data_IF_714314974144
#
_entry.id   IF_714314974144
#
_cell.length_a   1.000
_cell.length_b   1.000
_cell.length_c   1.000
_cell.angle_alpha   90.00
_cell.angle_beta   90.00
_cell.angle_gamma   90.00
#
_symmetry.space_group_name_H-M   'P 1'
#
loop_
_entity.id
_entity.type
_entity.pdbx_description
1 polymer ?
#
# COMPACT_ATOMS: atom_id res chain seq x y z
N UNK A 1 9.84 -10.13 25.93
CA UNK A 1 9.29 -9.41 24.53
C UNK A 1 8.19 -8.90 24.14
N UNK A 2 7.69 -7.43 24.07
CA UNK A 2 6.62 -7.10 24.50
C UNK A 2 5.52 -7.63 22.36
N UNK A 3 4.39 -8.64 23.20
CA UNK A 3 3.80 -8.38 21.36
C UNK A 3 3.88 -7.16 21.56
N UNK A 4 3.45 -7.60 19.93
CA UNK A 4 2.91 -6.23 19.01
C UNK A 4 1.59 -6.15 18.91
N UNK A 5 1.15 -5.10 18.93
CA UNK A 5 -0.43 -4.95 18.84
C UNK A 5 -0.72 -5.83 17.53
N UNK A 6 -1.99 -6.47 17.28
CA UNK A 6 -2.60 -6.97 16.06
C UNK A 6 -2.34 -6.40 14.77
N UNK A 7 -3.02 -5.22 15.23
CA UNK A 7 -2.61 -3.93 14.10
C UNK A 7 -1.27 -3.17 14.09
N UNK A 8 -0.08 -3.36 14.13
CA UNK A 8 0.93 -2.45 14.04
C UNK A 8 1.59 -2.34 12.67
N UNK A 9 0.98 -2.97 11.64
CA UNK A 9 1.44 -2.79 10.59
C UNK A 9 0.99 -2.12 9.86
N UNK A 10 -0.28 -1.33 10.83
CA UNK A 10 -0.89 -0.24 9.95
C UNK A 10 0.32 1.13 10.57
N UNK A 11 0.83 1.14 11.36
CA UNK A 11 1.58 2.22 11.52
C UNK A 11 2.85 2.85 10.35
N UNK A 12 3.08 1.35 10.26
CA UNK A 12 4.50 1.15 9.07
C UNK A 12 4.03 1.52 7.65
N UNK A 13 3.16 1.11 7.35
CA UNK A 13 1.72 1.49 6.24
C UNK A 13 1.78 2.84 6.53
N UNK A 14 1.53 3.34 7.44
CA UNK A 14 1.19 5.13 7.05
C UNK A 14 2.34 5.93 7.31
N UNK A 15 3.51 5.23 7.69
CA UNK A 15 4.84 5.79 7.63
C UNK A 15 5.19 5.37 6.01
N UNK A 16 5.39 4.80 5.44
CA UNK A 16 5.24 4.25 3.94
C UNK A 16 5.25 5.24 3.25
N UNK A 17 3.65 4.75 3.08
CA UNK A 17 2.63 5.87 2.23
C UNK A 17 3.50 7.53 3.04
N UNK A 18 3.57 7.95 3.32
CA UNK A 18 3.68 9.62 4.03
C UNK A 18 5.11 9.81 3.58
N UNK A 19 5.99 8.71 3.95
CA UNK A 19 7.23 9.19 2.84
C UNK A 19 7.56 9.32 1.66
N UNK A 20 6.36 8.21 0.96
CA UNK A 20 6.90 8.04 -0.43
C UNK A 20 7.58 6.72 -0.63
N UNK A 21 7.93 5.88 -0.04
CA UNK A 21 8.51 4.94 0.56
C UNK A 21 8.40 3.79 -0.75
N UNK A 22 9.56 3.24 -1.24
CA UNK A 22 9.08 1.87 -1.55
C UNK A 22 9.19 0.78 -1.71
N UNK A 23 8.48 -0.30 -1.00
CA UNK A 23 8.56 -1.72 -0.13
C UNK A 23 9.05 -2.53 -1.33
N UNK A 24 9.83 -3.59 -1.06
CA UNK A 24 10.02 -5.13 -1.54
C UNK A 24 8.85 -6.08 -1.50
N UNK A 25 8.65 -6.76 -2.19
CA UNK A 25 7.44 -8.21 -2.29
C UNK A 25 7.53 -8.58 -0.90
N UNK A 26 8.93 -8.90 0.00
CA UNK A 26 9.17 -9.44 0.60
C UNK A 26 8.68 -8.99 1.95
N UNK A 27 9.14 -7.11 2.21
CA UNK A 27 8.41 -6.20 2.87
C UNK A 27 7.02 -6.33 2.92
N UNK A 28 6.29 -6.23 1.97
CA UNK A 28 4.80 -6.14 1.66
C UNK A 28 4.46 -7.56 2.28
N UNK A 29 4.67 -8.79 2.40
CA UNK A 29 4.26 -10.03 2.26
C UNK A 29 4.62 -10.16 3.96
N UNK A 30 5.57 -9.46 4.47
CA UNK A 30 5.82 -9.60 6.07
C UNK A 30 4.73 -8.55 6.96
N UNK A 31 4.43 -7.53 6.39
CA UNK A 31 3.77 -6.12 6.93
C UNK A 31 1.91 -7.04 7.04
N UNK A 32 1.68 -7.59 5.68
CA UNK A 32 0.36 -7.57 5.07
C UNK A 32 -0.39 -9.34 5.56
N UNK A 33 0.89 -10.17 5.54
CA UNK A 33 0.89 -11.37 5.88
C UNK A 33 0.19 -12.38 5.10
N UNK A 34 0.70 -12.00 3.66
CA UNK A 34 0.14 -12.25 2.15
C UNK A 34 1.01 -11.77 1.08
N UNK A 35 1.57 -12.52 0.03
CA UNK A 35 2.35 -11.57 -1.20
C UNK A 35 1.30 -11.54 -1.87
N UNK A 36 1.49 -9.74 -2.32
CA UNK A 36 0.85 -9.20 -3.10
C UNK A 36 0.66 -10.00 -4.46
N UNK A 37 -0.35 -9.60 -5.33
CA UNK A 37 -0.10 -9.90 -6.56
C UNK A 37 -1.18 -8.89 -7.26
N UNK A 38 -0.77 -8.90 -8.56
CA UNK A 38 -1.75 -8.29 -9.72
C UNK A 38 -2.80 -8.90 -10.53
N UNK A 39 -3.77 -8.60 -11.05
CA UNK A 39 -4.38 -9.12 -11.95
C UNK A 39 -3.37 -8.83 -13.46
N UNK A 40 -4.04 -9.69 -14.54
CA UNK A 40 -3.57 -9.73 -16.00
C UNK A 40 -3.88 -8.07 -16.22
N UNK A 41 -2.82 -7.10 -16.66
CA UNK A 41 -3.16 -6.03 -17.03
C UNK A 41 -3.16 -4.73 -15.64
N UNK A 42 -3.34 -5.19 -14.97
CA UNK A 42 -2.80 -3.94 -13.69
C UNK A 42 -1.91 -4.22 -12.63
N UNK A 43 -1.92 -3.16 -12.44
CA UNK A 43 0.13 -2.71 -11.66
C UNK A 43 -0.98 -2.08 -9.91
N UNK A 44 -1.86 -2.76 -9.91
CA UNK A 44 -2.54 -2.03 -8.35
C UNK A 44 -2.98 -3.34 -7.40
N UNK A 45 -2.41 -3.58 -6.37
CA UNK A 45 -2.76 -4.57 -5.63
C UNK A 45 -4.10 -3.73 -4.57
N UNK A 46 -5.21 -4.24 -3.76
CA UNK A 46 -5.42 -3.84 -2.68
C UNK A 46 -5.84 -4.58 -1.18
N UNK A 47 -5.82 -4.12 -0.47
CA UNK A 47 -5.97 -4.87 0.63
C UNK A 47 -6.07 -4.30 1.75
N UNK A 48 -7.61 -4.26 2.29
CA UNK A 48 -8.70 -3.21 3.50
C UNK A 48 -8.24 -2.02 2.88
N UNK A 49 -7.53 -1.24 3.58
CA UNK A 49 -7.57 0.26 3.70
C UNK A 49 -6.27 0.56 2.96
N UNK A 50 -5.25 -0.12 2.57
CA UNK A 50 -3.96 0.12 1.64
C UNK A 50 -4.15 -0.30 0.31
N UNK A 51 -3.88 0.19 -0.20
CA UNK A 51 -3.25 0.29 -2.04
C UNK A 51 -1.86 0.47 -2.10
N UNK A 52 -1.61 -1.02 -2.80
CA UNK A 52 0.41 -1.32 -3.12
C UNK A 52 0.50 -1.35 -4.84
N UNK A 53 0.79 -0.09 -5.32
CA UNK A 53 1.27 0.34 -6.85
C UNK A 53 2.45 -0.73 -7.28
N UNK A 54 2.36 -1.51 -7.65
CA UNK A 54 3.74 -1.39 -8.61
C UNK A 54 4.47 -0.53 -9.59
N UNK A 55 5.74 0.12 -8.89
CA UNK A 55 6.47 1.36 -9.12
C UNK A 55 8.05 0.74 -9.77
N UNK A 56 8.02 -0.79 -9.93
CA UNK A 56 9.16 -0.91 -10.56
C UNK A 56 9.82 -2.14 -10.18
N UNK A 57 11.27 -2.00 -9.73
CA UNK A 57 11.65 -3.21 -8.97
C UNK A 57 12.88 -2.72 -8.02
N UNK A 58 13.02 -3.57 -6.41
CA UNK A 58 13.91 -3.69 -5.98
C UNK A 58 14.73 -4.49 -5.92
N UNK A 59 15.81 -4.44 -6.21
CA UNK A 59 16.94 -5.65 -6.90
C UNK A 59 15.92 -6.75 -7.76
N UNK A 60 16.25 -8.10 -7.46
CA UNK A 60 15.15 -8.86 -7.62
C UNK A 60 13.26 -9.17 -7.33
N UNK A 61 13.23 -8.35 -6.79
CA UNK A 61 11.59 -8.25 -6.37
C UNK A 61 10.90 -7.07 -7.31
N UNK A 62 9.47 -6.80 -6.90
CA UNK A 62 8.99 -6.03 -7.30
C UNK A 62 8.87 -5.35 -6.26
N UNK A 63 9.06 -3.78 -6.91
CA UNK A 63 8.67 -2.60 -5.70
C UNK A 63 7.25 -2.12 -5.91
N UNK A 64 6.71 -1.86 -4.35
CA UNK A 64 5.50 -1.33 -3.88
C UNK A 64 5.21 0.09 -3.31
N UNK A 65 5.03 1.00 -4.24
CA UNK A 65 4.19 2.36 -3.01
C UNK A 65 2.90 1.64 -2.80
N UNK A 66 2.69 2.33 -0.98
CA UNK A 66 1.59 2.48 -0.35
C UNK A 66 1.04 3.58 -0.81
N UNK A 67 -0.27 3.52 -0.72
CA UNK A 67 -1.31 4.86 -0.89
C UNK A 67 -2.10 4.19 0.24
N UNK A 68 -2.68 5.07 0.82
CA UNK A 68 -3.85 5.11 1.85
C UNK A 68 -5.51 4.66 1.23
N UNK A 69 -5.65 4.27 1.15
CA UNK A 69 -7.18 4.46 0.62
C UNK A 69 -8.30 5.51 1.61
N UNK A 70 -8.03 6.52 1.28
CA UNK A 70 -9.14 7.62 2.60
C UNK A 70 -10.58 7.46 2.05
N UNK A 71 -11.42 6.89 2.92
CA UNK A 71 -12.62 6.80 2.31
C UNK A 71 -13.40 8.07 1.85
N UNK A 72 -14.14 7.93 1.03
CA UNK A 72 -14.50 9.18 0.17
C UNK A 72 -13.76 10.21 -0.36
N UNK A 73 -13.45 10.16 -1.72
CA UNK A 73 -13.26 11.11 -2.84
C UNK A 73 -14.78 12.31 -2.56
N UNK A 74 -15.15 12.92 -1.67
CA UNK A 74 -15.57 14.13 -1.70
C UNK A 74 -15.43 14.97 -2.73
N UNK A 75 -15.20 14.57 -4.10
CA UNK A 75 -15.23 15.79 -4.73
C UNK A 75 -16.43 16.17 -6.16
N UNK A 76 -17.25 16.63 -5.38
CA UNK A 76 -17.93 17.31 -5.61
C UNK A 76 -17.61 18.72 -5.93
N UNK A 77 -16.69 19.00 -7.49
CA UNK A 77 -16.52 20.06 -7.13
C UNK A 77 -16.83 20.42 -9.05
N UNK A 78 -18.17 19.59 -9.61
CA UNK A 78 -18.90 20.18 -10.57
C UNK A 78 -19.67 21.13 -10.07
N UNK A 79 -19.20 22.44 -10.02
CA UNK A 79 -20.45 23.51 -10.51
C UNK A 79 -19.69 24.57 -10.28
N UNK A 80 -19.92 25.58 -11.38
CA UNK A 80 -19.91 26.82 -11.65
C UNK A 80 -18.62 27.39 -12.42
N UNK A 81 -18.45 26.97 -13.69
CA UNK A 81 -18.77 28.30 -14.87
C UNK A 81 -18.60 27.96 -16.09
#
# INVERSE_FOLDING_TARGET
>A
MQAKSPIWYHDELEKAAIGGWLLSTSEVKHLIGVKPYCQKGSNIYTRGSWQFIKSGKIGGASAWRVLKLNQEKLTTSDEYK
#
